data_IF_848063941151
#
_entry.id   IF_848063941151
#
_cell.length_a   1.000
_cell.length_b   1.000
_cell.length_c   1.000
_cell.angle_alpha   90.00
_cell.angle_beta   90.00
_cell.angle_gamma   90.00
#
_symmetry.space_group_name_H-M   'P 1'
#
loop_
_entity.id
_entity.type
_entity.pdbx_description
1 polymer ?
#
# COMPACT_ATOMS: atom_id res chain seq x y z
N UNK A 1 -61.11 24.11 -0.23
CA UNK A 1 -59.22 24.05 -0.82
C UNK A 1 -58.03 24.77 0.08
N UNK A 2 -58.44 25.47 0.87
CA UNK A 2 -57.69 26.18 1.74
C UNK A 2 -56.40 25.56 2.77
N UNK A 3 -56.95 23.98 3.06
CA UNK A 3 -56.23 23.26 3.95
C UNK A 3 -54.83 22.49 2.54
N UNK A 4 -55.12 22.01 1.41
CA UNK A 4 -54.44 21.99 0.47
C UNK A 4 -53.19 23.22 0.08
N UNK A 5 -53.57 24.35 -0.20
CA UNK A 5 -53.15 25.52 -0.30
C UNK A 5 -52.05 25.31 1.22
N UNK A 6 -52.53 25.56 2.43
CA UNK A 6 -51.56 25.28 3.35
C UNK A 6 -50.29 24.15 3.24
N UNK A 7 -50.96 22.79 2.84
CA UNK A 7 -49.81 21.71 2.74
C UNK A 7 -48.91 22.28 1.71
N UNK A 8 -49.08 22.64 0.63
CA UNK A 8 -48.47 23.16 -0.35
C UNK A 8 -47.29 24.53 -0.24
N UNK A 9 -47.75 25.43 0.98
CA UNK A 9 -47.07 26.49 1.59
C UNK A 9 -45.70 26.05 1.89
N UNK A 10 -46.18 25.01 3.20
CA UNK A 10 -45.52 24.61 3.98
C UNK A 10 -44.39 23.53 3.71
N UNK A 11 -44.72 22.66 2.66
CA UNK A 11 -43.60 21.68 1.57
C UNK A 11 -42.34 22.54 1.13
N UNK A 12 -42.82 24.02 0.51
CA UNK A 12 -42.55 25.00 -0.58
C UNK A 12 -41.25 25.66 0.56
N UNK A 13 -41.48 26.03 1.89
CA UNK A 13 -40.92 26.31 3.07
C UNK A 13 -39.68 25.20 3.42
N UNK A 14 -40.26 24.13 3.39
CA UNK A 14 -39.25 23.26 3.80
C UNK A 14 -38.06 22.50 2.64
N UNK A 15 -38.23 22.92 1.74
CA UNK A 15 -37.77 22.92 0.43
C UNK A 15 -36.64 24.31 -0.01
N UNK A 16 -36.79 25.07 0.66
CA UNK A 16 -36.07 26.22 0.79
C UNK A 16 -35.25 27.20 1.31
N UNK A 17 -35.45 26.16 2.84
CA UNK A 17 -34.20 26.36 3.62
C UNK A 17 -33.04 26.06 3.90
N UNK A 18 -32.97 24.90 2.95
CA UNK A 18 -31.76 24.05 2.34
C UNK A 18 -30.28 24.39 1.60
N UNK A 19 -30.89 25.63 1.15
CA UNK A 19 -29.81 26.21 0.41
C UNK A 19 -29.75 27.50 0.71
N UNK A 20 -28.46 28.26 1.25
CA UNK A 20 -27.57 28.95 1.41
C UNK A 20 -26.49 29.32 2.16
N UNK A 21 -25.39 28.21 1.89
CA UNK A 21 -24.42 28.11 2.32
C UNK A 21 -24.12 29.54 2.79
N UNK A 22 -23.50 29.51 4.44
CA UNK A 22 -22.40 30.44 5.01
C UNK A 22 -20.88 30.80 4.58
N UNK A 23 -21.35 31.80 3.56
CA UNK A 23 -19.22 32.13 3.53
C UNK A 23 -19.27 32.61 4.73
N UNK A 24 -17.98 31.75 5.32
CA UNK A 24 -16.93 32.15 6.17
C UNK A 24 -15.62 32.30 5.12
N UNK A 25 -15.00 32.88 4.77
CA UNK A 25 -13.66 33.27 4.42
C UNK A 25 -12.88 32.77 4.92
N UNK A 26 -12.55 31.38 4.89
CA UNK A 26 -11.39 30.76 5.54
C UNK A 26 -10.55 31.00 4.68
N UNK A 27 -9.20 31.21 4.91
CA UNK A 27 -8.27 31.63 4.43
C UNK A 27 -7.80 30.51 3.63
N UNK A 28 -7.29 30.44 2.14
CA UNK A 28 -6.69 29.27 1.64
C UNK A 28 -5.54 28.86 1.60
N UNK A 29 -5.19 28.01 3.34
CA UNK A 29 -4.39 26.87 3.10
C UNK A 29 -4.20 25.52 2.00
N UNK A 30 -3.74 25.22 1.24
CA UNK A 30 -3.84 24.13 0.74
C UNK A 30 -4.72 22.94 1.51
N UNK A 31 -5.41 22.87 2.01
CA UNK A 31 -6.18 21.44 2.77
C UNK A 31 -6.19 20.73 1.55
N UNK A 32 -5.08 19.97 1.62
CA UNK A 32 -5.40 18.45 0.76
C UNK A 32 -6.36 17.84 0.95
N UNK A 33 -7.65 17.71 0.09
CA UNK A 33 -8.77 16.94 0.14
C UNK A 33 -8.66 15.57 1.22
N UNK A 34 -9.23 15.99 1.76
CA UNK A 34 -9.66 14.40 2.88
C UNK A 34 -8.87 13.49 2.62
N UNK A 35 -7.81 13.20 3.42
CA UNK A 35 -6.92 12.06 3.35
C UNK A 35 -8.08 10.88 4.89
N UNK A 36 -9.40 10.60 4.33
CA UNK A 36 -10.41 9.39 4.93
C UNK A 36 -9.82 7.78 4.24
N UNK A 37 -9.92 6.88 5.13
CA UNK A 37 -9.94 5.59 4.67
C UNK A 37 -11.22 5.28 3.93
N UNK A 38 -11.28 4.96 2.63
CA UNK A 38 -12.48 4.49 2.31
C UNK A 38 -13.12 2.90 3.07
N UNK A 39 -14.34 2.78 2.82
CA UNK A 39 -14.62 1.28 2.63
C UNK A 39 -13.99 0.62 1.41
N UNK A 40 -13.79 -0.53 1.37
CA UNK A 40 -13.15 -1.23 0.44
C UNK A 40 -14.51 -1.56 -0.30
N UNK A 41 -14.03 -1.02 -1.76
CA UNK A 41 -14.87 -1.52 -2.91
C UNK A 41 -14.01 -1.94 -4.17
N UNK A 42 -14.61 -3.32 -3.79
CA UNK A 42 -14.33 -3.92 -5.22
C UNK A 42 -14.93 -4.01 -6.48
N UNK A 43 -13.92 -3.55 -7.81
CA UNK A 43 -14.65 -3.53 -8.75
C UNK A 43 -15.38 -4.53 -9.08
N UNK A 44 -16.45 -4.98 -9.79
CA UNK A 44 -17.36 -6.03 -10.45
C UNK A 44 -16.54 -6.12 -11.38
N UNK A 45 -16.03 -7.43 -11.63
CA UNK A 45 -15.04 -8.47 -12.44
C UNK A 45 -16.21 -9.79 -12.54
N UNK A 46 -16.28 -10.24 -14.21
CA UNK A 46 -16.39 -11.24 -14.85
C UNK A 46 -15.69 -12.02 -15.68
N UNK A 47 -15.60 -13.40 -15.42
CA UNK A 47 -14.74 -14.13 -16.30
C UNK A 47 -15.35 -14.70 -17.59
N UNK A 48 -13.95 -14.64 -18.99
CA UNK A 48 -15.22 -13.67 -19.99
C UNK A 48 -14.45 -15.00 -20.62
N UNK A 49 -13.44 -16.02 -19.90
CA UNK A 49 -12.78 -16.85 -20.47
C UNK A 49 -12.11 -17.88 -19.66
N UNK A 50 -11.62 -19.05 -19.99
CA UNK A 50 -10.91 -19.38 -19.25
C UNK A 50 -9.47 -19.27 -19.05
N UNK A 51 -9.01 -19.10 -17.95
CA UNK A 51 -7.22 -18.87 -17.22
C UNK A 51 -6.73 -20.14 -16.96
N UNK A 52 -5.64 -20.05 -17.40
CA UNK A 52 -4.36 -20.97 -16.85
C UNK A 52 -3.85 -19.82 -16.01
N UNK A 53 -3.51 -21.07 -15.08
CA UNK A 53 -2.66 -20.31 -13.96
C UNK A 53 -1.34 -21.40 -13.85
N UNK A 54 -0.33 -20.70 -14.28
CA UNK A 54 0.80 -21.09 -14.46
C UNK A 54 1.81 -20.88 -13.16
N UNK A 55 2.56 -21.57 -12.90
CA UNK A 55 3.60 -21.60 -11.42
C UNK A 55 4.51 -23.22 -12.02
N UNK A 56 5.97 -22.58 -10.86
CA UNK A 56 6.67 -24.13 -10.97
C UNK A 56 6.47 -24.32 -9.19
N UNK A 57 6.06 -25.34 -8.69
CA UNK A 57 5.86 -25.53 -7.16
C UNK A 57 7.36 -25.23 -6.72
N UNK A 58 6.79 -24.34 -5.39
CA UNK A 58 8.34 -24.26 -4.85
C UNK A 58 7.85 -24.01 -3.09
N UNK A 59 8.88 -24.39 -1.75
CA UNK A 59 8.09 -23.70 -0.85
C UNK A 59 7.89 -22.49 -0.15
N UNK A 60 7.57 -21.44 -0.91
CA UNK A 60 7.75 -19.78 -1.41
C UNK A 60 6.13 -19.84 -0.30
N UNK A 61 5.80 -19.89 0.53
CA UNK A 61 5.06 -19.15 1.39
C UNK A 61 4.47 -17.65 0.74
N UNK A 62 4.64 -17.11 -0.76
CA UNK A 62 4.09 -15.62 -1.07
C UNK A 62 3.63 -16.80 -2.44
N UNK A 63 4.21 -17.31 -2.94
CA UNK A 63 3.86 -18.39 -3.84
C UNK A 63 2.07 -19.28 -3.44
N UNK A 64 2.19 -19.79 -2.14
CA UNK A 64 1.22 -20.38 -1.67
C UNK A 64 -0.06 -19.53 -1.67
N UNK A 65 0.37 -18.51 -0.50
CA UNK A 65 -0.83 -17.06 -0.39
C UNK A 65 -1.10 -16.50 -1.76
N UNK A 66 -0.36 -16.55 -2.49
CA UNK A 66 -1.08 -15.99 -4.13
C UNK A 66 -2.29 -17.14 -4.43
N UNK A 67 -1.62 -18.52 -4.65
CA UNK A 67 -3.03 -19.27 -5.32
C UNK A 67 -3.85 -19.21 -4.55
N UNK A 68 -3.55 -19.20 -3.12
CA UNK A 68 -4.92 -19.23 -1.86
C UNK A 68 -6.03 -18.39 -2.11
N UNK A 69 -5.28 -16.94 -2.98
CA UNK A 69 -5.81 -15.79 -2.90
C UNK A 69 -6.64 -16.28 -4.69
N UNK A 70 -6.32 -16.41 -5.26
CA UNK A 70 -6.48 -16.91 -6.63
C UNK A 70 -7.68 -17.91 -6.60
N UNK A 71 -7.91 -19.41 -5.54
CA UNK A 71 -8.85 -19.94 -5.07
C UNK A 71 -10.34 -19.38 -4.73
N UNK A 72 -9.75 -18.18 -3.73
CA UNK A 72 -10.54 -17.65 -3.16
C UNK A 72 -11.46 -16.25 -4.09
N UNK A 73 -10.96 -16.06 -5.08
CA UNK A 73 -11.34 -15.09 -5.99
C UNK A 73 -12.38 -15.95 -7.22
N UNK A 74 -11.73 -17.10 -7.27
CA UNK A 74 -12.43 -17.79 -7.91
C UNK A 74 -13.59 -18.30 -7.66
N UNK A 75 -13.38 -18.88 -6.18
CA UNK A 75 -15.21 -18.61 -5.75
C UNK A 75 -16.01 -17.86 -5.57
N UNK A 76 -15.65 -16.61 -5.17
CA UNK A 76 -16.62 -15.46 -4.84
C UNK A 76 -16.90 -14.99 -6.78
N UNK A 77 -16.32 -15.20 -7.40
CA UNK A 77 -17.08 -14.64 -8.88
C UNK A 77 -17.73 -15.89 -9.42
N UNK A 78 -17.78 -17.49 -9.12
CA UNK A 78 -18.66 -18.36 -9.65
C UNK A 78 -19.79 -18.23 -8.89
N UNK A 79 -19.73 -17.89 -6.89
CA UNK A 79 -20.94 -18.13 -6.50
C UNK A 79 -21.73 -16.60 -6.81
N UNK A 80 -21.28 -15.67 -7.62
CA UNK A 80 -22.05 -14.36 -7.88
C UNK A 80 -21.98 -14.47 -9.54
N UNK A 81 -21.85 -15.89 -10.63
CA UNK A 81 -21.76 -15.88 -11.75
C UNK A 81 -22.26 -17.09 -12.12
N UNK A 82 -23.16 -17.42 -13.29
CA UNK A 82 -23.75 -18.53 -13.63
C UNK A 82 -22.87 -18.98 -15.23
N UNK A 83 -21.70 -18.79 -15.31
CA UNK A 83 -20.86 -19.02 -16.41
C UNK A 83 -19.93 -20.20 -15.89
N UNK A 84 -19.36 -20.84 -17.20
CA UNK A 84 -18.91 -22.32 -17.11
C UNK A 84 -17.47 -21.66 -17.50
N UNK A 85 -16.71 -20.50 -17.19
CA UNK A 85 -15.32 -20.34 -17.12
C UNK A 85 -14.36 -21.29 -16.61
N UNK A 86 -13.39 -22.40 -16.79
CA UNK A 86 -12.79 -22.14 -15.52
C UNK A 86 -11.20 -22.19 -15.28
N UNK A 87 -10.70 -22.27 -14.40
CA UNK A 87 -9.25 -22.08 -13.73
C UNK A 87 -8.81 -23.68 -14.17
N UNK A 88 -7.41 -23.38 -14.80
CA UNK A 88 -6.62 -24.62 -14.83
C UNK A 88 -5.41 -24.32 -14.17
N UNK A 89 -4.82 -25.12 -12.91
CA UNK A 89 -3.56 -24.69 -12.35
C UNK A 89 -2.40 -25.66 -13.00
N UNK A 90 -1.43 -25.00 -13.81
CA UNK A 90 -0.61 -25.71 -14.25
C UNK A 90 0.92 -25.71 -13.56
N UNK A 91 1.58 -26.77 -13.23
CA UNK A 91 2.41 -26.74 -11.99
C UNK A 91 3.72 -27.47 -13.14
N UNK A 92 4.44 -26.37 -13.63
CA UNK A 92 5.70 -26.95 -14.30
C UNK A 92 6.62 -27.45 -14.14
N UNK A 93 6.91 -27.43 -12.45
CA UNK A 93 7.85 -28.57 -11.87
C UNK A 93 7.84 -29.89 -11.85
N UNK A 94 6.35 -30.41 -12.58
CA UNK A 94 5.94 -31.84 -12.41
C UNK A 94 6.34 -32.20 -13.93
N UNK A 95 6.68 -31.34 -15.18
CA UNK A 95 7.11 -31.69 -16.20
C UNK A 95 7.84 -31.61 -16.95
N UNK A 96 8.90 -32.83 -17.32
CA UNK A 96 9.92 -33.15 -17.84
C UNK A 96 10.70 -32.35 -19.22
N UNK A 97 9.73 -31.68 -19.73
CA UNK A 97 10.40 -31.02 -20.64
C UNK A 97 9.01 -30.00 -21.38
N UNK A 98 10.05 -28.67 -21.10
CA UNK A 98 8.88 -27.60 -21.68
C UNK A 98 8.72 -26.97 -22.96
N UNK A 99 7.88 -26.23 -23.50
CA UNK A 99 6.97 -26.17 -24.77
C UNK A 99 6.67 -24.86 -24.87
N UNK A 100 7.40 -23.68 -25.44
CA UNK A 100 6.66 -22.20 -25.54
C UNK A 100 5.08 -22.04 -26.09
N UNK A 101 5.11 -23.42 -26.80
CA UNK A 101 3.77 -23.62 -27.36
C UNK A 101 2.60 -22.76 -26.34
N UNK A 102 2.80 -23.76 -24.72
CA UNK A 102 1.87 -24.08 -23.92
C UNK A 102 2.06 -22.43 -23.21
N UNK A 103 2.53 -21.54 -23.48
CA UNK A 103 2.20 -20.20 -23.30
C UNK A 103 1.84 -19.36 -24.99
N UNK A 104 1.89 -19.39 -25.07
CA UNK A 104 1.43 -18.64 -26.78
C UNK A 104 0.09 -19.15 -27.10
N UNK A 105 -0.93 -19.72 -25.93
CA UNK A 105 -2.31 -20.47 -26.79
C UNK A 105 -2.94 -18.75 -26.83
N UNK A 106 -4.57 -18.85 -27.24
CA UNK A 106 -5.34 -18.36 -26.71
C UNK A 106 -6.55 -17.84 -25.86
N UNK A 107 -6.02 -19.05 -24.90
CA UNK A 107 -6.36 -19.06 -23.44
C UNK A 107 -5.41 -17.70 -22.60
N UNK A 108 -6.08 -16.96 -21.68
CA UNK A 108 -5.61 -16.28 -21.24
C UNK A 108 -4.54 -16.99 -20.01
N UNK A 109 -3.15 -16.52 -19.76
CA UNK A 109 -2.58 -16.92 -18.50
C UNK A 109 -1.73 -16.35 -17.71
N UNK A 110 -2.48 -16.79 -16.19
CA UNK A 110 -1.68 -15.85 -15.10
C UNK A 110 -0.35 -16.60 -14.76
N UNK A 111 1.00 -15.82 -14.80
CA UNK A 111 2.83 -17.30 -14.39
C UNK A 111 2.87 -16.21 -13.04
N UNK A 112 2.82 -16.58 -12.40
CA UNK A 112 3.73 -16.60 -10.73
C UNK A 112 4.77 -16.91 -10.99
N UNK A 113 6.06 -16.05 -11.49
CA UNK A 113 7.07 -16.19 -11.66
C UNK A 113 8.19 -16.43 -10.46
N UNK A 114 8.79 -17.14 -10.91
CA UNK A 114 9.95 -17.61 -9.68
C UNK A 114 11.38 -17.68 -10.82
N UNK A 115 12.70 -18.17 -10.02
CA UNK A 115 13.59 -18.30 -10.42
C UNK A 115 13.95 -19.15 -12.08
N UNK A 116 13.40 -20.23 -11.59
CA UNK A 116 13.23 -21.45 -12.38
C UNK A 116 12.58 -21.21 -14.14
N UNK A 117 11.78 -20.11 -13.76
CA UNK A 117 10.47 -19.53 -14.90
C UNK A 117 10.97 -18.67 -15.49
N UNK A 118 11.56 -17.40 -14.98
CA UNK A 118 12.74 -16.62 -15.58
C UNK A 118 13.34 -16.95 -17.10
N UNK A 119 13.98 -17.99 -16.80
CA UNK A 119 15.02 -18.62 -18.28
C UNK A 119 14.04 -18.98 -19.04
N UNK A 120 12.93 -19.41 -18.69
CA UNK A 120 11.90 -20.29 -19.10
C UNK A 120 11.67 -19.01 -20.26
N UNK A 121 10.78 -17.82 -19.72
CA UNK A 121 10.23 -17.01 -20.62
C UNK A 121 10.71 -16.67 -21.19
N UNK A 122 12.29 -15.99 -21.12
CA UNK A 122 13.23 -15.16 -21.69
C UNK A 122 13.30 -16.06 -23.23
N UNK A 123 13.66 -17.63 -22.76
CA UNK A 123 14.23 -18.13 -23.83
C UNK A 123 12.96 -18.51 -24.87
N UNK A 124 11.20 -17.94 -24.96
CA UNK A 124 10.18 -18.25 -26.19
C UNK A 124 10.22 -17.04 -26.52
N UNK A 125 10.59 -15.90 -26.27
CA UNK A 125 10.74 -14.19 -26.85
C UNK A 125 9.55 -14.03 -27.39
N UNK A 126 8.89 -14.36 -26.26
CA UNK A 126 7.19 -13.86 -26.37
C UNK A 126 6.85 -12.54 -26.28
N UNK A 127 6.26 -11.83 -27.09
CA UNK A 127 5.59 -10.46 -27.38
C UNK A 127 4.75 -9.95 -26.60
N UNK A 128 4.65 -8.99 -25.79
CA UNK A 128 3.63 -8.53 -24.89
C UNK A 128 1.69 -8.55 -26.01
N UNK A 129 1.27 -9.39 -24.80
CA UNK A 129 -0.34 -9.47 -25.26
C UNK A 129 -0.95 -9.09 -23.92
N UNK A 130 -2.61 -8.94 -24.50
CA UNK A 130 -3.32 -9.05 -23.17
C UNK A 130 -3.86 -10.17 -22.99
N UNK A 131 -3.04 -11.04 -23.14
CA UNK A 131 -3.66 -12.55 -22.65
C UNK A 131 -2.74 -13.01 -21.84
N UNK A 132 -1.48 -12.84 -21.84
CA UNK A 132 -0.36 -13.06 -20.76
C UNK A 132 -0.40 -12.09 -19.71
N UNK A 133 -0.22 -12.38 -18.12
CA UNK A 133 -0.02 -11.63 -17.37
C UNK A 133 1.18 -12.34 -15.92
N UNK A 134 2.07 -11.80 -15.95
CA UNK A 134 2.73 -12.01 -15.07
C UNK A 134 3.13 -11.37 -14.07
N UNK A 135 2.92 -12.02 -12.54
CA UNK A 135 3.60 -11.62 -11.09
C UNK A 135 4.82 -12.37 -10.55
N UNK A 136 5.33 -10.68 -10.35
CA UNK A 136 7.01 -11.31 -10.01
C UNK A 136 7.05 -11.49 -8.60
N UNK A 137 7.61 -12.67 -8.39
CA UNK A 137 7.51 -13.68 -7.10
C UNK A 137 8.87 -13.41 -6.74
N UNK A 138 9.42 -12.61 -7.35
CA UNK A 138 11.13 -12.26 -7.36
C UNK A 138 11.53 -11.07 -6.47
N UNK A 139 12.32 -10.79 -5.53
CA UNK A 139 12.70 -9.66 -5.17
C UNK A 139 13.76 -9.08 -5.28
N UNK A 140 13.94 -8.85 -6.93
CA UNK A 140 14.33 -9.03 -7.88
C UNK A 140 14.05 -7.55 -9.57
N UNK A 141 14.40 -7.24 -9.50
CA UNK A 141 14.21 -6.41 -11.06
C UNK A 141 14.20 -7.02 -12.34
N UNK A 142 12.93 -7.77 -12.51
CA UNK A 142 12.96 -8.17 -14.20
C UNK A 142 12.60 -7.57 -15.32
N UNK A 143 13.33 -7.73 -16.51
CA UNK A 143 13.17 -6.92 -17.68
C UNK A 143 12.00 -8.15 -18.57
N UNK A 144 10.62 -7.79 -18.52
CA UNK A 144 10.16 -9.05 -19.05
C UNK A 144 9.52 -8.13 -20.74
N UNK A 145 9.30 -8.83 -21.30
CA UNK A 145 8.30 -8.13 -23.11
C UNK A 145 7.04 -8.64 -22.51
N UNK A 146 6.70 -8.52 -21.45
CA UNK A 146 5.43 -9.19 -21.13
C UNK A 146 4.69 -8.30 -20.23
N UNK A 147 3.22 -8.05 -19.73
CA UNK A 147 2.40 -7.60 -18.74
C UNK A 147 2.91 -7.95 -17.48
N UNK A 148 3.39 -7.43 -17.03
CA UNK A 148 3.46 -7.81 -15.21
C UNK A 148 3.64 -6.79 -14.24
N UNK A 149 2.92 -7.20 -13.31
CA UNK A 149 2.75 -6.58 -11.95
C UNK A 149 4.19 -6.65 -11.28
N UNK A 150 4.64 -6.12 -10.35
CA UNK A 150 5.89 -6.12 -9.41
C UNK A 150 5.32 -5.66 -8.20
N UNK A 151 5.08 -7.01 -7.00
CA UNK A 151 4.28 -6.16 -5.76
C UNK A 151 6.22 -5.80 -5.13
N UNK A 152 7.11 -5.89 -4.99
CA UNK A 152 8.17 -5.25 -4.43
C UNK A 152 8.50 -4.17 -5.18
N UNK A 153 8.13 -2.91 -5.90
CA UNK A 153 7.96 -2.37 -5.95
C UNK A 153 8.11 -0.97 -5.34
N UNK A 154 9.32 -0.09 -5.25
CA UNK A 154 9.48 0.51 -4.20
C UNK A 154 8.80 2.01 -4.56
N UNK A 155 7.89 1.99 -3.15
CA UNK A 155 7.09 3.33 -3.11
C UNK A 155 7.85 4.55 -3.02
N UNK A 156 8.81 4.70 -2.34
CA UNK A 156 9.55 6.18 -2.26
C UNK A 156 10.29 6.32 -3.50
N UNK A 157 10.91 5.28 -4.35
CA UNK A 157 11.47 5.90 -5.64
C UNK A 157 10.02 6.29 -6.81
N UNK A 158 8.97 5.94 -6.23
CA UNK A 158 7.60 6.25 -6.98
C UNK A 158 7.47 7.96 -6.56
N UNK A 159 7.45 8.19 -5.63
CA UNK A 159 6.94 9.54 -4.29
C UNK A 159 7.74 10.46 -5.29
N UNK A 160 8.74 10.00 -5.14
CA UNK A 160 10.39 10.92 -6.12
C UNK A 160 9.88 11.38 -7.59
N UNK A 161 9.57 10.48 -8.07
CA UNK A 161 9.30 10.75 -9.47
C UNK A 161 7.67 11.30 -9.45
N UNK A 162 6.66 11.33 -8.91
CA UNK A 162 5.31 11.52 -8.90
C UNK A 162 4.87 12.91 -8.41
N UNK A 163 5.32 13.05 -7.18
CA UNK A 163 5.21 14.37 -6.35
C UNK A 163 6.20 14.88 -5.34
N UNK A 164 7.20 14.75 -6.15
CA UNK A 164 8.66 15.85 -5.60
C UNK A 164 8.06 17.04 -3.99
N UNK A 165 6.95 17.64 -3.75
CA UNK A 165 6.86 18.37 -2.84
C UNK A 165 6.28 17.45 -1.57
N UNK A 166 5.88 16.64 -1.46
CA UNK A 166 5.51 16.00 -0.22
C UNK A 166 7.41 15.34 0.05
N UNK A 167 8.48 15.48 -0.24
CA UNK A 167 9.79 15.30 -0.15
C UNK A 167 11.02 16.57 -0.41
N UNK A 168 10.04 17.57 -0.36
CA UNK A 168 10.82 18.86 -0.64
C UNK A 168 10.93 19.57 1.04
N UNK A 169 11.66 20.06 1.42
CA UNK A 169 12.23 21.32 2.40
C UNK A 169 12.29 20.97 3.59
N UNK A 170 11.69 20.15 4.57
CA UNK A 170 11.61 19.45 5.84
C UNK A 170 11.56 17.95 6.45
N UNK A 171 11.53 17.55 5.15
CA UNK A 171 11.13 16.19 5.52
C UNK A 171 12.45 14.94 5.76
N UNK A 172 12.39 13.90 6.48
CA UNK A 172 13.55 12.66 6.46
C UNK A 172 12.51 11.48 6.61
N UNK A 173 13.34 10.53 5.94
CA UNK A 173 12.61 9.44 5.87
C UNK A 173 13.41 8.62 6.66
N UNK A 174 12.91 7.63 7.28
CA UNK A 174 13.39 6.60 8.03
C UNK A 174 12.80 5.44 7.68
N UNK A 175 14.00 4.77 7.28
CA UNK A 175 14.07 3.58 6.29
C UNK A 175 15.12 2.53 7.27
N UNK A 176 15.07 1.41 6.81
CA UNK A 176 16.33 0.15 7.04
C UNK A 176 17.30 0.06 6.09
N UNK A 177 17.19 0.66 5.01
CA UNK A 177 18.10 0.45 3.77
C UNK A 177 18.99 1.80 3.31
N UNK A 178 19.91 1.42 2.54
CA UNK A 178 20.50 3.36 2.05
C UNK A 178 19.80 3.72 0.60
N UNK A 179 19.37 4.90 0.54
CA UNK A 179 18.94 5.92 0.12
C UNK A 179 19.64 6.44 -0.61
N UNK A 180 19.81 6.85 -1.84
CA UNK A 180 20.64 7.27 -2.88
C UNK A 180 20.36 9.10 -2.59
N UNK A 181 19.24 9.19 -1.42
CA UNK A 181 18.81 10.42 -1.65
C UNK A 181 19.49 10.91 0.15
N UNK A 182 20.16 12.34 0.38
CA UNK A 182 20.61 13.01 1.75
C UNK A 182 19.76 12.94 2.59
N UNK A 183 18.47 13.04 2.83
CA UNK A 183 17.52 13.13 3.70
C UNK A 183 16.77 11.72 4.12
N UNK A 184 17.66 10.84 4.47
CA UNK A 184 17.23 9.53 5.32
C UNK A 184 18.06 9.03 6.68
N UNK A 185 17.50 8.57 7.21
CA UNK A 185 17.66 8.18 8.99
C UNK A 185 17.64 6.58 8.80
N UNK A 186 18.76 5.86 8.95
CA UNK A 186 18.66 4.47 8.89
C UNK A 186 18.15 4.04 10.49
N UNK A 187 17.21 2.96 10.61
CA UNK A 187 16.79 2.09 11.64
C UNK A 187 16.46 0.67 11.59
N UNK A 188 18.00 0.29 11.93
CA UNK A 188 17.93 -1.21 12.00
C UNK A 188 17.21 -1.98 13.14
N UNK A 189 16.50 -2.97 12.85
CA UNK A 189 15.24 -4.22 13.82
C UNK A 189 15.99 -4.01 14.90
N UNK A 190 17.43 -4.44 15.12
CA UNK A 190 17.92 -4.68 17.17
C UNK A 190 18.76 -3.32 17.30
N UNK A 191 18.13 -2.47 16.70
CA UNK A 191 18.77 -1.47 17.52
C UNK A 191 17.62 -0.92 18.49
N UNK A 192 17.83 0.14 19.44
CA UNK A 192 17.45 1.27 20.24
C UNK A 192 16.55 2.10 19.43
N UNK A 193 15.32 2.20 19.17
CA UNK A 193 14.31 2.68 18.19
C UNK A 193 14.25 4.03 19.01
N UNK A 194 14.06 4.26 20.28
CA UNK A 194 13.67 5.56 20.93
C UNK A 194 14.88 6.07 20.79
N UNK A 195 16.01 5.34 21.31
CA UNK A 195 17.68 5.87 20.91
C UNK A 195 17.90 6.60 19.97
N UNK A 196 17.56 5.70 18.88
CA UNK A 196 17.65 6.19 17.50
C UNK A 196 16.73 7.57 17.41
N UNK A 197 15.73 7.18 17.24
CA UNK A 197 15.11 8.74 17.00
C UNK A 197 15.09 10.20 17.84
N UNK A 198 15.55 9.76 19.05
CA UNK A 198 16.48 11.07 20.24
C UNK A 198 17.60 11.41 19.87
N UNK A 199 18.42 10.72 19.68
CA UNK A 199 19.27 10.67 18.45
C UNK A 199 19.46 11.90 17.09
N UNK A 200 18.21 11.11 16.18
CA UNK A 200 17.78 11.88 15.09
C UNK A 200 17.50 13.71 15.17
N UNK A 201 16.58 13.59 16.48
CA UNK A 201 15.82 14.91 16.82
C UNK A 201 16.90 15.60 17.58
N UNK A 202 17.86 15.22 17.76
CA UNK A 202 19.36 15.71 19.12
C UNK A 202 18.69 15.74 20.31
N UNK A 203 18.08 15.16 20.76
CA UNK A 203 16.82 15.44 22.55
C UNK A 203 17.78 15.43 23.46
N UNK A 204 19.00 14.60 23.13
CA UNK A 204 20.16 14.19 24.07
C UNK A 204 21.54 15.40 24.01
N UNK A 205 21.66 15.64 23.04
CA UNK A 205 22.92 16.70 22.91
C UNK A 205 22.76 17.94 23.23
N UNK A 206 21.48 18.71 23.69
CA UNK A 206 20.74 20.21 24.10
C UNK A 206 20.88 19.62 25.75
N UNK A 207 21.41 18.43 26.29
CA UNK A 207 21.24 18.23 27.63
C UNK A 207 22.91 17.98 27.63
N UNK A 208 23.73 17.20 27.16
CA UNK A 208 24.89 16.72 27.29
C UNK A 208 25.98 18.30 27.50
N UNK A 209 25.64 18.90 25.86
CA UNK A 209 26.06 20.41 26.22
C UNK A 209 26.26 21.37 27.17
N UNK A 210 24.91 21.08 28.12
CA UNK A 210 24.56 21.84 29.14
C UNK A 210 25.24 21.34 30.21
N UNK A 211 25.61 20.00 30.69
CA UNK A 211 26.30 19.20 31.60
C UNK A 211 27.63 19.52 31.38
N UNK A 212 28.51 20.19 29.84
CA UNK A 212 29.43 20.26 29.56
C UNK A 212 29.31 21.69 29.70
N UNK A 213 29.05 22.72 29.61
CA UNK A 213 28.52 24.08 29.65
C UNK A 213 29.07 24.57 31.34
N UNK A 214 28.08 23.50 32.49
CA UNK A 214 27.92 23.49 34.15
C UNK A 214 29.42 23.70 34.38
N UNK A 215 29.71 22.28 33.63
CA UNK A 215 31.12 21.92 34.27
C UNK A 215 32.27 22.81 34.25
N UNK A 216 32.56 23.78 32.85
CA UNK A 216 33.09 24.92 32.64
C UNK A 216 33.06 26.01 33.19
N UNK A 217 31.69 26.76 33.59
CA UNK A 217 31.20 27.91 34.32
C UNK A 217 31.01 28.16 35.44
N UNK A 218 31.24 26.48 36.14
CA UNK A 218 30.25 26.43 37.32
C UNK A 218 29.01 26.52 37.77
N UNK A 219 28.16 27.04 37.27
CA UNK A 219 27.03 27.71 37.28
C UNK A 219 25.96 26.78 36.77
N UNK A 220 24.60 26.76 37.51
CA UNK A 220 23.75 25.91 37.24
C UNK A 220 22.90 26.45 35.84
N UNK A 221 22.73 25.96 34.74
CA UNK A 221 22.18 26.52 33.08
C UNK A 221 20.83 26.14 33.37
N UNK A 222 19.63 27.33 33.25
CA UNK A 222 18.46 27.22 32.66
C UNK A 222 18.26 26.68 30.98
N UNK A 223 17.73 25.62 30.97
CA UNK A 223 17.96 25.64 29.18
C UNK A 223 16.66 24.46 29.07
N UNK A 224 15.96 25.13 27.91
CA UNK A 224 14.76 24.87 26.86
C UNK A 224 15.28 23.62 25.84
N UNK A 225 15.05 22.82 25.98
CA UNK A 225 15.52 21.67 24.93
C UNK A 225 15.08 21.92 23.76
N UNK A 226 16.40 22.34 22.97
CA UNK A 226 16.24 22.44 21.77
C UNK A 226 16.27 21.23 20.69
N UNK A 227 15.40 21.25 19.76
CA UNK A 227 15.25 20.21 18.62
C UNK A 227 14.90 20.48 16.88
N UNK A 228 15.12 19.27 16.60
CA UNK A 228 15.22 19.74 14.95
C UNK A 228 14.05 20.21 14.75
N UNK A 229 13.72 21.63 14.89
CA UNK A 229 12.39 22.05 14.32
C UNK A 229 12.47 22.41 12.55
N UNK A 230 13.55 21.91 11.97
CA UNK A 230 13.53 21.73 10.62
C UNK A 230 12.64 21.17 9.77
N UNK A 231 12.65 19.56 10.84
CA UNK A 231 11.92 18.82 10.34
C UNK A 231 10.20 18.68 10.77
N UNK A 232 9.84 18.89 9.85
CA UNK A 232 8.11 18.94 9.79
C UNK A 232 7.55 17.52 9.61
N UNK A 233 7.93 17.03 8.61
CA UNK A 233 7.60 15.32 8.28
C UNK A 233 8.36 14.11 8.24
N UNK A 234 7.73 12.88 8.72
CA UNK A 234 8.54 12.17 8.93
C UNK A 234 8.20 10.82 7.78
N UNK A 235 8.75 10.27 6.83
CA UNK A 235 8.44 9.60 6.05
C UNK A 235 9.21 8.15 6.65
N UNK A 236 8.28 7.49 7.15
CA UNK A 236 8.26 5.67 7.40
C UNK A 236 8.22 4.60 6.15
N UNK A 237 9.47 4.28 5.59
CA UNK A 237 9.65 3.18 4.68
C UNK A 237 10.48 2.28 5.34
N UNK A 238 10.28 0.86 5.69
CA UNK A 238 10.82 0.12 6.54
C UNK A 238 10.35 -1.35 6.07
N UNK A 239 11.16 -2.11 6.57
CA UNK A 239 10.72 -3.75 5.96
C UNK A 239 11.57 -4.51 6.80
N UNK A 240 11.96 -4.69 7.94
CA UNK A 240 12.32 -4.72 8.67
C UNK A 240 12.14 -4.41 10.27
N UNK A 241 11.68 -3.11 10.36
CA UNK A 241 10.87 -2.59 11.33
C UNK A 241 9.69 -2.33 10.71
N UNK A 242 8.40 -2.36 11.80
CA UNK A 242 7.37 -2.00 11.92
C UNK A 242 7.28 -0.79 12.52
N UNK A 243 6.32 0.15 11.44
CA UNK A 243 6.24 1.41 11.89
C UNK A 243 5.14 1.71 12.97
N UNK A 244 4.48 0.14 13.29
CA UNK A 244 3.82 0.03 14.58
C UNK A 244 5.04 0.69 15.90
N UNK A 245 6.33 -0.21 15.71
CA UNK A 245 7.35 0.42 16.33
C UNK A 245 7.92 1.90 16.83
N UNK A 246 7.96 2.04 15.50
CA UNK A 246 8.38 3.60 14.87
C UNK A 246 7.47 4.45 15.46
N UNK A 247 6.20 4.75 15.20
CA UNK A 247 5.09 5.88 15.38
C UNK A 247 5.14 6.05 17.09
N UNK A 248 5.01 4.70 17.68
CA UNK A 248 5.06 5.50 19.14
C UNK A 248 6.48 5.53 19.86
N UNK A 249 7.51 5.44 19.45
CA UNK A 249 8.68 6.27 19.75
C UNK A 249 9.02 7.53 19.28
N UNK A 250 8.82 7.77 18.04
CA UNK A 250 8.37 9.13 17.69
C UNK A 250 7.29 10.00 18.76
N UNK A 251 6.44 9.70 18.97
CA UNK A 251 5.30 10.43 20.04
C UNK A 251 5.76 10.33 21.14
N UNK A 252 6.99 9.18 21.79
CA UNK A 252 7.23 9.61 23.07
C UNK A 252 7.99 10.43 22.98
N UNK A 253 9.09 10.23 22.10
CA UNK A 253 10.69 11.29 22.17
C UNK A 253 9.85 12.83 21.78
N UNK A 254 9.15 13.23 21.07
CA UNK A 254 8.82 14.20 21.00
C UNK A 254 7.48 15.19 21.60
N UNK A 255 7.70 16.26 21.53
CA UNK A 255 7.02 17.40 22.24
C UNK A 255 5.61 17.85 21.60
N UNK A 256 6.74 18.06 20.50
CA UNK A 256 5.69 18.37 18.94
C UNK A 256 5.11 16.92 18.05
N UNK A 257 4.15 17.73 17.66
CA UNK A 257 3.89 16.28 16.37
C UNK A 257 3.76 16.77 15.29
N UNK A 258 5.04 16.31 14.64
CA UNK A 258 5.19 16.18 13.26
C UNK A 258 4.26 15.59 12.47
N UNK A 259 4.14 16.05 11.30
CA UNK A 259 3.80 15.27 10.30
C UNK A 259 3.90 13.80 9.71
N UNK A 260 3.38 12.41 10.22
CA UNK A 260 3.98 10.85 9.64
C UNK A 260 2.97 10.84 8.58
N UNK A 261 3.93 10.77 7.63
CA UNK A 261 3.85 9.30 6.43
C UNK A 261 4.02 8.20 6.57
N UNK A 262 3.25 7.33 5.98
CA UNK A 262 3.29 5.81 5.85
C UNK A 262 3.52 5.45 4.84
N UNK A 263 4.55 4.56 3.99
CA UNK A 263 3.77 4.10 2.97
C UNK A 263 3.74 2.78 2.97
N UNK A 264 3.03 2.30 1.70
CA UNK A 264 2.14 1.11 1.45
C UNK A 264 3.11 -0.13 2.01
N UNK A 265 2.12 -0.98 3.18
CA UNK A 265 2.60 -1.89 3.27
C UNK A 265 3.64 -1.59 5.21
N UNK A 266 2.96 -0.72 5.88
CA UNK A 266 3.70 -0.06 6.77
C UNK A 266 2.71 -0.43 8.30
N UNK A 267 1.40 -0.49 7.83
CA UNK A 267 0.63 -0.58 8.96
C UNK A 267 -0.41 -1.67 8.60
N UNK A 268 -0.53 -2.90 9.52
CA UNK A 268 -1.39 -3.87 9.48
C UNK A 268 -2.41 -3.43 10.41
N UNK A 269 -3.93 -3.41 10.66
CA UNK A 269 -4.91 -3.19 11.74
C UNK A 269 -5.58 -4.29 11.25
N UNK A 270 -5.21 -5.13 10.93
CA UNK A 270 -5.90 -6.95 11.47
C UNK A 270 -5.30 -6.90 12.57
N UNK A 271 -3.89 -6.17 13.21
CA UNK A 271 -3.23 -6.71 14.41
C UNK A 271 -3.24 -5.99 15.50
N UNK A 272 -3.65 -3.89 14.93
CA UNK A 272 -3.77 -3.18 16.01
C UNK A 272 -4.99 -2.46 15.42
N UNK A 273 -5.48 -1.97 16.48
CA UNK A 273 -6.36 -1.13 16.55
C UNK A 273 -5.97 0.49 15.79
N UNK A 274 -7.83 0.80 15.30
CA UNK A 274 -7.10 2.38 14.81
C UNK A 274 -6.92 3.29 16.24
N UNK A 275 -7.49 2.98 17.36
CA UNK A 275 -7.47 4.11 18.25
C UNK A 275 -5.89 4.01 19.11
N UNK A 276 -4.93 3.20 18.17
CA UNK A 276 -3.64 3.28 18.22
C UNK A 276 -2.91 4.70 17.54
N UNK A 277 -3.75 5.44 16.40
CA UNK A 277 -2.97 5.92 15.85
C UNK A 277 -3.55 7.79 15.76
N UNK A 278 -2.78 8.23 15.88
CA UNK A 278 -2.92 9.79 16.23
C UNK A 278 -3.74 10.32 14.99
N UNK A 279 -4.32 11.54 14.57
CA UNK A 279 -4.47 12.49 13.78
C UNK A 279 -3.48 13.27 12.87
N UNK A 280 -2.20 13.23 13.15
CA UNK A 280 -1.01 13.12 12.70
C UNK A 280 -0.41 12.45 11.23
N UNK A 281 -1.27 11.47 11.62
CA UNK A 281 -0.87 10.09 10.86
C UNK A 281 -1.35 9.99 9.57
N UNK A 282 -0.77 10.35 8.28
CA UNK A 282 -1.12 10.42 6.66
C UNK A 282 -0.43 9.46 6.16
N UNK A 283 -1.04 8.88 4.86
CA UNK A 283 -0.05 8.29 4.21
C UNK A 283 -0.70 7.44 2.95
N UNK A 284 -0.40 6.21 2.20
CA UNK A 284 -0.98 5.25 1.84
C UNK A 284 -0.50 4.38 2.38
N UNK A 285 -1.77 3.17 2.06
CA UNK A 285 -1.68 1.75 2.38
C UNK A 285 -2.69 1.14 1.15
N UNK A 286 -2.92 0.05 1.40
CA UNK A 286 -3.40 -1.45 0.49
C UNK A 286 -4.13 -1.21 1.76
N UNK A 287 -5.60 -1.46 1.15
CA UNK A 287 -6.94 -1.14 1.46
C UNK A 287 -7.69 -2.60 2.08
N UNK A 288 -6.86 -3.62 1.50
CA UNK A 288 -6.74 -5.37 2.68
C UNK A 288 -6.18 -5.11 3.81
N UNK A 289 -5.36 -3.79 4.09
CA UNK A 289 -4.84 -3.83 5.68
C UNK A 289 -5.14 -2.87 6.52
N UNK A 290 -6.18 -1.78 5.63
CA UNK A 290 -6.97 -1.20 6.58
C UNK A 290 -8.55 -1.46 6.87
N UNK A 291 -8.60 -2.66 6.68
CA UNK A 291 -10.27 -3.20 6.43
C UNK A 291 -10.11 -4.56 6.60
N UNK A 292 -10.97 -4.91 8.14
CA UNK A 292 -10.56 -6.58 8.53
C UNK A 292 -12.49 -7.14 8.28
N UNK A 293 -13.29 -6.32 7.68
CA UNK A 293 -14.90 -6.44 7.29
C UNK A 293 -14.58 -7.76 6.10
N UNK A 294 -13.57 -7.71 5.43
CA UNK A 294 -13.92 -8.64 4.70
C UNK A 294 -14.03 -10.12 4.80
N UNK A 295 -14.41 -11.31 3.92
CA UNK A 295 -14.67 -12.52 3.99
C UNK A 295 -13.23 -13.27 3.98
N UNK A 296 -12.62 -12.98 5.43
CA UNK A 296 -11.09 -13.86 5.58
C UNK A 296 -11.27 -14.29 6.97
N UNK A 297 -10.54 -15.62 7.23
CA UNK A 297 -10.56 -16.32 8.59
C UNK A 297 -9.68 -15.57 9.57
N UNK A 298 -9.92 -16.14 10.86
CA UNK A 298 -8.90 -16.19 12.23
C UNK A 298 -7.12 -16.44 11.28
N UNK A 299 -7.19 -17.34 10.33
CA UNK A 299 -5.52 -17.85 9.84
C UNK A 299 -5.12 -16.48 9.09
N UNK A 300 -6.07 -15.68 8.12
CA UNK A 300 -5.56 -14.72 7.38
C UNK A 300 -5.23 -13.78 8.42
N UNK A 301 -6.07 -13.47 9.25
CA UNK A 301 -5.66 -12.22 10.17
C UNK A 301 -4.37 -12.20 11.10
N UNK A 302 -3.91 -13.60 11.06
CA UNK A 302 -2.15 -13.99 11.57
C UNK A 302 -0.89 -13.94 10.52
N UNK A 303 -1.54 -13.60 9.63
CA UNK A 303 -0.69 -13.83 8.37
C UNK A 303 0.47 -13.07 7.97
N UNK A 304 1.78 -12.83 8.35
CA UNK A 304 2.41 -11.22 7.87
C UNK A 304 2.13 -10.65 6.73
N UNK A 305 2.40 -9.46 6.78
CA UNK A 305 2.10 -8.49 6.07
C UNK A 305 1.90 -8.87 4.44
N UNK A 306 3.09 -9.25 4.23
CA UNK A 306 3.39 -9.77 2.83
C UNK A 306 2.64 -10.82 2.07
N UNK A 307 2.39 -11.76 3.18
CA UNK A 307 1.44 -13.08 2.79
C UNK A 307 0.13 -12.65 2.63
N UNK A 308 -0.70 -11.41 3.14
CA UNK A 308 -1.70 -10.79 2.96
C UNK A 308 -1.59 -10.11 1.54
N UNK A 309 -0.55 -9.26 1.47
CA UNK A 309 -0.26 -9.03 0.20
C UNK A 309 -0.37 -9.51 -1.18
N UNK A 310 0.52 -10.69 -1.24
CA UNK A 310 0.37 -11.51 -2.18
C UNK A 310 -1.08 -12.28 -2.50
N UNK A 311 -1.52 -12.85 -1.45
CA UNK A 311 -3.19 -13.42 -1.03
C UNK A 311 -4.12 -12.51 -1.78
N UNK A 312 -4.01 -11.10 -1.62
CA UNK A 312 -4.86 -10.11 -2.31
C UNK A 312 -4.44 -9.96 -3.77
N UNK A 313 -3.06 -10.25 -3.71
CA UNK A 313 -2.86 -9.61 -5.35
C UNK A 313 -3.30 -10.99 -6.19
N UNK A 314 -3.29 -12.14 -5.75
CA UNK A 314 -4.01 -13.21 -6.45
C UNK A 314 -5.08 -13.23 -6.69
N UNK A 315 -6.35 -12.88 -5.38
CA UNK A 315 -7.73 -12.45 -5.48
C UNK A 315 -7.81 -11.59 -6.96
N UNK A 316 -7.13 -10.49 -6.53
CA UNK A 316 -6.91 -9.13 -7.95
C UNK A 316 -6.59 -9.66 -8.74
N UNK A 317 -5.63 -10.05 -9.12
CA UNK A 317 -5.36 -10.80 -10.31
C UNK A 317 -5.86 -11.35 -10.58
N UNK A 318 -6.88 -12.37 -10.68
CA UNK A 318 -7.99 -13.01 -11.08
C UNK A 318 -9.06 -12.08 -11.74
N UNK A 319 -9.96 -11.30 -10.59
CA UNK A 319 -10.76 -10.58 -11.19
C UNK A 319 -10.03 -9.32 -12.15
N UNK A 320 -8.87 -9.12 -12.28
CA UNK A 320 -8.61 -7.99 -12.97
C UNK A 320 -8.45 -8.33 -14.11
N UNK A 321 -7.89 -9.55 -14.47
CA UNK A 321 -7.32 -10.19 -15.78
C UNK A 321 -8.91 -10.63 -16.66
N UNK A 322 -9.99 -11.01 -15.49
CA UNK A 322 -10.66 -11.63 -15.88
C UNK A 322 -11.84 -10.14 -16.60
N UNK A 323 -11.67 -8.96 -15.74
CA UNK A 323 -12.15 -7.89 -16.69
C UNK A 323 -11.11 -7.15 -18.15
N UNK A 324 -10.55 -7.72 -17.86
CA UNK A 324 -9.44 -7.37 -18.59
C UNK A 324 -8.32 -5.97 -18.72
N UNK A 325 -6.93 -6.56 -18.87
CA UNK A 325 -6.02 -5.63 -18.12
C UNK A 325 -5.55 -4.34 -18.88
N UNK A 326 -6.73 -3.70 -20.00
CA UNK A 326 -6.62 -2.45 -20.18
C UNK A 326 -7.72 -1.24 -19.36
N UNK A 327 -8.44 -2.07 -18.50
CA UNK A 327 -9.65 -1.41 -18.01
C UNK A 327 -9.21 -0.95 -16.15
N UNK A 328 -9.57 0.04 -16.12
CA UNK A 328 -9.24 0.47 -14.37
C UNK A 328 -10.10 -0.50 -13.27
N UNK A 329 -9.42 -1.20 -12.68
CA UNK A 329 -9.88 -1.81 -11.47
C UNK A 329 -9.31 -1.56 -10.34
N UNK A 330 -10.09 -1.77 -9.28
CA UNK A 330 -9.89 -1.16 -8.04
C UNK A 330 -10.56 -2.38 -7.65
N UNK A 331 -9.06 -3.40 -7.00
CA UNK A 331 -8.89 -4.22 -5.82
C UNK A 331 -9.04 -3.57 -4.39
N UNK A 332 -8.53 -5.67 -4.04
CA UNK A 332 -8.06 -5.47 -2.42
C UNK A 332 -6.88 -4.81 -1.87
N UNK A 333 -5.95 -4.01 -3.24
CA UNK A 333 -4.28 -3.96 -3.19
C UNK A 333 -4.70 -2.00 -3.50
N UNK A 334 -5.99 -1.90 -4.14
CA UNK A 334 -6.30 -0.62 -4.45
C UNK A 334 -6.63 -0.35 -6.13
N UNK A 335 -6.37 0.25 -6.90
CA UNK A 335 -6.60 1.14 -8.19
C UNK A 335 -5.40 0.41 -9.16
N UNK A 336 -5.64 -0.53 -10.15
CA UNK A 336 -4.31 -1.23 -10.81
C UNK A 336 -4.96 -0.50 -12.23
N UNK A 337 -3.66 0.07 -12.86
CA UNK A 337 -3.52 1.29 -13.85
C UNK A 337 -2.15 0.42 -14.49
N UNK A 338 -2.50 0.71 -16.15
CA UNK A 338 -1.76 -0.07 -16.32
C UNK A 338 -0.85 1.34 -17.47
N UNK A 339 0.46 1.03 -17.54
CA UNK A 339 1.55 2.14 -18.36
C UNK A 339 2.55 1.17 -19.12
N UNK A 340 2.10 1.19 -20.41
CA UNK A 340 3.11 0.67 -21.43
C UNK A 340 2.97 -1.54 -21.11
N UNK A 341 3.98 -1.70 -20.08
CA UNK A 341 4.00 -3.25 -20.14
C UNK A 341 3.64 -3.65 -18.16
N UNK A 342 3.94 -2.19 -17.28
CA UNK A 342 3.57 -2.79 -16.19
C UNK A 342 2.36 -2.46 -15.53
N UNK A 343 1.75 -3.03 -14.64
CA UNK A 343 0.94 -2.77 -14.18
C UNK A 343 1.01 -2.33 -12.76
N UNK A 344 0.64 -0.96 -12.46
CA UNK A 344 0.99 -0.22 -11.50
C UNK A 344 -0.06 -0.03 -10.09
N UNK A 345 -0.32 -0.65 -9.01
CA UNK A 345 -1.43 -0.59 -7.91
C UNK A 345 -1.08 1.02 -7.11
N UNK A 346 -2.20 0.95 -7.23
CA UNK A 346 -2.30 2.83 -6.68
C UNK A 346 -2.94 2.74 -5.38
N UNK A 347 -2.06 2.55 -4.10
CA UNK A 347 -2.71 1.97 -2.42
C UNK A 347 -3.69 3.18 -2.36
N UNK A 348 -4.77 3.67 -1.10
CA UNK A 348 -5.66 4.18 -1.05
C UNK A 348 -4.45 5.29 0.17
N UNK A 349 -5.28 6.79 0.11
CA UNK A 349 -4.56 7.71 0.70
C UNK A 349 -4.95 7.66 2.24
N UNK A 350 -4.45 7.10 3.44
CA UNK A 350 -5.49 7.54 4.59
C UNK A 350 -4.66 8.51 5.39
N UNK A 351 -5.62 9.24 6.29
CA UNK A 351 -5.62 9.48 7.05
C UNK A 351 -6.59 9.65 8.51
N UNK A 352 -6.28 9.61 9.42
CA UNK A 352 -7.28 9.33 10.86
C UNK A 352 -7.46 10.93 11.19
N UNK A 353 -9.03 10.95 11.67
CA UNK A 353 -9.94 12.13 11.93
C UNK A 353 -10.06 11.93 13.68
#
# INVERSE_FOLDING_TARGET
>A
MLKKIISYVVLVFILTCCTLTSNEYSEKEDVFEDFKSKDLVISSSRLSSNIDIIFFEDTNVFQKSFLDGIKNGYFILRERQKRNSEINFIDLSKEKSFDCSKISTKTKKLIYLNSNLVDILKSCNLKNNNNVLVINGLNEKIKLNLNFIDPFYNYVDYLYSSDPKILRGESVVLTDRELKTENYFLIEKKSNIEKRISELFEINKSSNRKIELERIIQNKIYQTPRFRKDIKKIIIDTKEVSAERIIPAINFNLIFEPEIYTLPGQLDLWRFSKKEFKSNLKGFEYPILLNNNFLFDEEFSKKQIQEKLFYALGFDSLLFFGRGITTKFNGLLGEYTKDENKIFITPEKIGFQ
#
